data_IF_121039292042
#
_entry.id   IF_121039292042
#
_cell.length_a   1.000
_cell.length_b   1.000
_cell.length_c   1.000
_cell.angle_alpha   90.00
_cell.angle_beta   90.00
_cell.angle_gamma   90.00
#
_symmetry.space_group_name_H-M   'P 1'
#
loop_
_entity.id
_entity.type
_entity.pdbx_description
1 polymer ?
#
# COMPACT_ATOMS: atom_id res chain seq x y z
N UNK A 1 -6.67 -29.87 -10.82
CA UNK A 1 -5.44 -29.23 -11.06
C UNK A 1 -5.95 -28.26 -9.97
N UNK A 2 -4.73 -28.04 -8.97
CA UNK A 2 -5.45 -27.29 -7.64
C UNK A 2 -4.20 -25.61 -8.32
N UNK A 3 -4.94 -24.36 -7.79
CA UNK A 3 -4.24 -23.17 -8.32
C UNK A 3 -4.48 -22.09 -7.42
N UNK A 4 -3.10 -21.89 -6.62
CA UNK A 4 -2.45 -20.88 -6.05
C UNK A 4 -2.92 -19.40 -6.36
N UNK A 5 -3.12 -18.68 -5.86
CA UNK A 5 -3.05 -17.38 -6.67
C UNK A 5 -2.46 -16.33 -5.43
N UNK A 6 -0.52 -16.19 -5.78
CA UNK A 6 0.37 -15.12 -4.83
C UNK A 6 -0.58 -13.69 -5.51
N UNK A 7 0.22 -12.71 -4.42
CA UNK A 7 -0.43 -11.11 -4.66
C UNK A 7 -1.47 -11.12 -5.29
N UNK A 8 -2.74 -11.61 -5.09
CA UNK A 8 -3.94 -11.36 -5.11
C UNK A 8 -4.86 -10.13 -5.49
N UNK A 9 -3.89 -8.89 -4.67
CA UNK A 9 -4.29 -7.66 -4.34
C UNK A 9 -4.79 -7.06 -6.35
N UNK A 10 -3.56 -7.70 -6.83
CA UNK A 10 -3.24 -7.51 -8.14
C UNK A 10 -4.42 -7.64 -9.12
N UNK A 11 -5.39 -8.61 -8.58
CA UNK A 11 -6.65 -8.88 -9.30
C UNK A 11 -7.92 -7.61 -9.38
N UNK A 12 -7.59 -6.60 -8.61
CA UNK A 12 -8.25 -5.11 -8.10
C UNK A 12 -7.44 -3.73 -8.44
N UNK A 13 -6.39 -4.23 -8.01
CA UNK A 13 -5.94 -2.51 -8.32
C UNK A 13 -5.30 -2.56 -9.72
N UNK A 14 -5.09 -3.49 -10.44
CA UNK A 14 -4.13 -3.67 -11.35
C UNK A 14 -4.76 -4.05 -12.84
N UNK A 15 -6.55 -4.61 -12.03
CA UNK A 15 -7.31 -5.14 -13.16
C UNK A 15 -7.11 -5.46 -14.92
N UNK A 16 -7.36 -4.92 -15.58
CA UNK A 16 -7.67 -5.07 -17.25
C UNK A 16 -6.52 -4.26 -17.54
N UNK A 17 -5.68 -3.00 -17.48
CA UNK A 17 -4.89 -2.40 -17.54
C UNK A 17 -3.03 -2.74 -17.42
N UNK A 18 -3.01 -3.36 -16.66
CA UNK A 18 -1.79 -3.63 -16.34
C UNK A 18 -1.31 -5.33 -16.97
N UNK A 19 -2.51 -6.22 -17.02
CA UNK A 19 -1.89 -7.26 -17.05
C UNK A 19 -4.19 -8.03 -16.82
N UNK A 20 -4.57 -7.78 -17.89
CA UNK A 20 -5.31 -8.57 -18.23
C UNK A 20 -5.85 -9.97 -18.26
N UNK A 21 -4.71 -10.87 -17.96
CA UNK A 21 -5.02 -12.23 -17.42
C UNK A 21 -5.34 -12.51 -16.06
N UNK A 22 -4.82 -11.38 -15.33
CA UNK A 22 -5.23 -11.53 -13.75
C UNK A 22 -6.55 -11.27 -13.45
N UNK A 23 -7.11 -10.24 -14.78
CA UNK A 23 -8.62 -10.27 -14.24
C UNK A 23 -9.69 -11.28 -14.29
N UNK A 24 -9.09 -12.36 -15.25
CA UNK A 24 -10.01 -13.45 -14.96
C UNK A 24 -9.96 -14.70 -14.52
N UNK A 25 -9.25 -14.63 -13.00
CA UNK A 25 -8.91 -15.98 -12.50
C UNK A 25 -10.05 -16.92 -12.05
N UNK A 26 -11.04 -16.23 -12.27
CA UNK A 26 -12.40 -16.62 -11.81
C UNK A 26 -12.36 -18.62 -12.22
N UNK A 27 -11.87 -18.58 -13.85
CA UNK A 27 -12.02 -19.81 -14.40
C UNK A 27 -10.57 -21.12 -14.09
N UNK A 28 -10.25 -20.54 -13.08
CA UNK A 28 -8.85 -21.43 -12.65
C UNK A 28 -9.69 -21.98 -11.26
N UNK A 29 -10.35 -21.53 -10.47
CA UNK A 29 -11.21 -22.49 -9.24
C UNK A 29 -9.92 -21.67 -8.22
N UNK A 30 -9.53 -21.21 -7.76
CA UNK A 30 -8.31 -21.11 -6.91
C UNK A 30 -8.45 -21.54 -5.01
N UNK A 31 -7.79 -22.24 -5.03
CA UNK A 31 -8.20 -23.06 -3.45
C UNK A 31 -7.24 -22.14 -2.15
N UNK A 32 -6.58 -21.14 -2.47
CA UNK A 32 -5.48 -20.28 -1.87
C UNK A 32 -5.44 -18.88 -2.74
N UNK A 33 -5.82 -17.70 -1.80
CA UNK A 33 -5.25 -16.60 -2.42
C UNK A 33 -4.12 -15.65 -1.34
N UNK A 34 -3.25 -15.18 -1.99
CA UNK A 34 -2.60 -14.36 -0.80
C UNK A 34 -2.23 -13.34 -1.33
N UNK A 35 -1.74 -12.66 -0.16
CA UNK A 35 -1.04 -11.28 -0.26
C UNK A 35 -0.92 -10.31 0.63
N UNK A 36 0.32 -9.27 0.69
CA UNK A 36 0.81 -8.52 1.99
C UNK A 36 -0.25 -7.58 2.27
N UNK A 37 -1.01 -7.08 1.51
CA UNK A 37 -2.06 -6.33 1.87
C UNK A 37 -3.37 -6.46 0.90
N UNK A 38 -4.23 -6.24 2.04
CA UNK A 38 -5.58 -6.59 1.94
C UNK A 38 -7.12 -5.68 2.55
N UNK A 39 -6.95 -4.54 2.32
CA UNK A 39 -8.02 -3.50 2.80
C UNK A 39 -9.61 -4.26 2.87
N UNK A 40 -10.31 -3.74 3.48
CA UNK A 40 -11.96 -4.77 3.61
C UNK A 40 -12.19 -4.68 2.14
N UNK A 41 -12.27 -3.65 1.82
CA UNK A 41 -13.11 -3.41 0.05
C UNK A 41 -12.22 -4.22 -1.06
N UNK A 42 -11.15 -4.88 -0.89
CA UNK A 42 -10.30 -5.79 -1.41
C UNK A 42 -10.47 -7.10 -1.17
N UNK A 43 -10.62 -7.43 0.19
CA UNK A 43 -11.24 -9.35 -0.08
C UNK A 43 -12.41 -8.91 -0.27
N UNK A 44 -13.81 -8.04 0.16
CA UNK A 44 -14.88 -8.23 -0.78
C UNK A 44 -14.95 -8.57 -2.27
N UNK A 45 -14.31 -7.67 -2.62
CA UNK A 45 -13.74 -7.99 -4.01
C UNK A 45 -13.43 -9.16 -4.26
N UNK A 46 -12.49 -9.83 -3.42
CA UNK A 46 -11.64 -10.84 -4.68
C UNK A 46 -12.45 -12.17 -4.17
N UNK A 47 -13.78 -11.85 -2.87
CA UNK A 47 -14.93 -13.43 -2.44
C UNK A 47 -15.50 -13.46 -3.76
N UNK A 48 -15.75 -12.56 -4.37
CA UNK A 48 -16.98 -11.89 -5.79
C UNK A 48 -16.02 -12.55 -6.85
N UNK A 49 -15.04 -12.14 -6.95
CA UNK A 49 -13.82 -12.34 -8.50
C UNK A 49 -13.32 -13.64 -8.28
N UNK A 50 -13.28 -14.54 -7.46
CA UNK A 50 -12.92 -15.62 -7.30
C UNK A 50 -13.55 -17.16 -7.06
N UNK A 51 -14.29 -16.27 -7.15
CA UNK A 51 -15.57 -17.60 -6.59
C UNK A 51 -15.66 -18.43 -5.65
N UNK A 52 -15.07 -17.94 -4.62
CA UNK A 52 -14.41 -18.55 -3.22
C UNK A 52 -15.89 -19.07 -2.69
N UNK A 53 -16.34 -19.92 -2.52
CA UNK A 53 -17.61 -19.78 -1.61
C UNK A 53 -17.32 -19.89 0.31
N UNK A 54 -17.23 -18.82 0.59
CA UNK A 54 -17.14 -18.99 2.47
C UNK A 54 -15.91 -19.29 2.21
N UNK A 55 -14.72 -18.12 1.79
CA UNK A 55 -13.07 -18.50 2.35
C UNK A 55 -12.91 -18.16 3.82
N UNK A 56 -12.37 -19.05 4.29
CA UNK A 56 -11.43 -19.03 5.27
C UNK A 56 -10.55 -17.69 5.40
N UNK A 57 -10.92 -16.69 5.92
CA UNK A 57 -10.18 -15.17 6.19
C UNK A 57 -8.80 -15.53 7.05
N UNK A 58 -7.64 -15.61 6.62
CA UNK A 58 -6.74 -15.44 7.52
C UNK A 58 -5.86 -14.57 7.87
N UNK A 59 -6.26 -13.40 8.65
CA UNK A 59 -4.78 -12.04 8.84
C UNK A 59 -4.02 -12.40 9.40
N UNK A 60 -2.61 -11.98 9.55
CA UNK A 60 -1.67 -11.58 10.20
C UNK A 60 -1.54 -10.66 10.92
N UNK A 61 -0.81 -10.88 11.64
CA UNK A 61 -0.24 -9.32 12.26
C UNK A 61 0.77 -8.67 11.62
N UNK A 62 0.88 -7.31 11.70
CA UNK A 62 2.39 -6.84 10.47
C UNK A 62 3.25 -6.53 11.53
N UNK A 63 3.28 -6.32 13.19
CA UNK A 63 3.64 -6.42 14.46
C UNK A 63 5.11 -7.29 14.31
N UNK A 64 6.23 -6.70 14.27
CA UNK A 64 7.56 -7.69 14.70
C UNK A 64 8.50 -6.88 15.74
N UNK A 65 7.57 -7.59 16.84
CA UNK A 65 8.16 -7.36 18.18
C UNK A 65 10.09 -7.86 18.41
N UNK A 66 10.88 -7.93 17.80
CA UNK A 66 11.70 -8.25 17.25
C UNK A 66 12.70 -6.68 16.28
N UNK A 67 11.91 -6.03 15.90
CA UNK A 67 12.14 -4.66 15.31
C UNK A 67 11.95 -3.65 15.80
N UNK A 68 13.43 -2.99 16.15
CA UNK A 68 13.24 -1.48 16.90
C UNK A 68 13.06 -0.59 15.55
N UNK A 69 12.15 0.53 15.39
CA UNK A 69 12.15 1.43 14.72
C UNK A 69 12.49 2.88 15.25
N UNK A 70 13.74 3.27 14.99
CA UNK A 70 14.24 4.58 15.35
C UNK A 70 14.48 5.74 13.81
N UNK A 71 14.06 7.46 14.60
CA UNK A 71 14.35 8.26 13.54
C UNK A 71 15.86 8.61 14.42
N UNK A 72 16.52 9.31 13.02
CA UNK A 72 17.57 10.25 13.94
C UNK A 72 17.40 11.85 12.63
N UNK A 73 17.76 12.80 13.14
CA UNK A 73 18.32 13.83 12.13
C UNK A 73 19.50 13.48 11.58
N UNK A 74 19.13 13.76 10.19
CA UNK A 74 20.59 13.50 9.63
C UNK A 74 21.29 14.68 10.03
N UNK A 75 22.57 14.39 9.94
CA UNK A 75 23.16 15.12 10.56
C UNK A 75 23.62 16.04 8.98
N UNK A 76 24.01 17.42 9.41
CA UNK A 76 24.00 18.38 8.32
C UNK A 76 24.90 18.06 7.41
N UNK A 77 25.37 17.96 6.50
CA UNK A 77 26.12 17.79 5.44
C UNK A 77 26.67 18.71 4.91
N UNK A 78 25.85 19.92 5.08
CA UNK A 78 26.14 21.70 5.14
C UNK A 78 25.73 22.04 6.40
N UNK A 79 25.86 23.23 6.90
CA UNK A 79 25.48 24.22 8.02
C UNK A 79 23.85 24.47 7.54
N UNK A 80 22.95 23.48 8.54
CA UNK A 80 21.91 24.20 9.46
C UNK A 80 20.87 24.91 8.66
N UNK A 81 20.56 25.67 7.36
CA UNK A 81 19.45 26.56 6.78
C UNK A 81 19.23 25.72 5.32
N UNK A 82 20.16 25.35 4.50
CA UNK A 82 19.58 24.90 3.35
C UNK A 82 18.80 24.10 3.20
N UNK A 83 19.07 22.65 4.33
CA UNK A 83 18.21 21.41 3.86
C UNK A 83 16.36 21.74 3.60
N UNK A 84 16.49 22.75 4.70
CA UNK A 84 14.92 23.16 4.60
C UNK A 84 14.09 23.81 3.12
N UNK A 85 15.08 25.35 3.45
CA UNK A 85 14.30 26.00 1.89
C UNK A 85 15.21 25.17 0.93
N UNK A 86 15.51 24.32 0.69
CA UNK A 86 16.60 23.42 -0.93
C UNK A 86 15.44 22.40 -0.51
N UNK A 87 15.06 21.41 0.22
CA UNK A 87 14.27 20.38 -0.07
C UNK A 87 12.97 20.06 0.28
N UNK A 88 12.28 20.68 1.71
CA UNK A 88 11.22 20.41 2.33
C UNK A 88 10.69 21.64 1.78
N UNK A 89 10.79 23.01 1.78
CA UNK A 89 9.93 24.26 0.79
C UNK A 89 9.42 23.78 -0.34
N UNK A 90 10.13 23.36 -1.43
CA UNK A 90 9.95 23.08 -2.45
C UNK A 90 8.87 22.13 -2.71
N UNK A 91 9.00 20.40 -2.00
CA UNK A 91 8.20 19.31 -1.70
C UNK A 91 6.54 20.26 -1.02
N UNK A 92 6.65 21.07 0.06
CA UNK A 92 5.54 21.35 0.63
C UNK A 92 4.95 22.52 -0.50
N UNK A 93 5.50 23.55 -0.95
CA UNK A 93 5.01 23.68 -1.69
C UNK A 93 3.91 23.12 -3.41
N UNK A 94 5.10 22.32 -3.63
CA UNK A 94 4.19 21.74 -4.50
C UNK A 94 3.25 20.44 -4.10
N UNK A 95 3.05 20.31 -2.67
CA UNK A 95 1.83 19.20 -2.40
C UNK A 95 1.23 20.67 -2.31
N UNK A 96 1.14 21.28 -1.85
CA UNK A 96 0.49 22.65 -1.29
C UNK A 96 -0.97 22.95 -2.92
N UNK A 97 0.33 22.84 -4.11
CA UNK A 97 -0.70 22.94 -5.14
C UNK A 97 -1.10 21.94 -5.68
N UNK A 98 -0.88 20.38 -5.27
CA UNK A 98 -1.31 19.37 -5.38
C UNK A 98 -2.43 19.06 -4.64
N UNK A 99 -2.51 19.60 -3.45
CA UNK A 99 -4.30 19.50 -2.62
C UNK A 99 -5.48 20.02 -3.83
N UNK A 100 -5.55 20.11 -4.34
CA UNK A 100 -6.66 20.33 -5.71
C UNK A 100 -7.34 18.99 -5.90
N UNK A 101 -6.72 18.05 -5.68
CA UNK A 101 -7.02 16.41 -6.68
C UNK A 101 -7.07 15.52 -5.11
N UNK A 102 -6.26 15.49 -3.67
CA UNK A 102 -6.31 14.26 -3.10
C UNK A 102 -6.43 14.46 -1.91
N UNK A 103 -7.49 14.47 -1.11
CA UNK A 103 -7.00 15.02 0.72
C UNK A 103 -5.59 14.62 1.28
N UNK A 104 -5.20 15.17 1.51
CA UNK A 104 -3.77 14.76 2.04
C UNK A 104 -3.80 15.36 3.84
N UNK A 105 -3.58 13.79 4.54
CA UNK A 105 -3.68 14.27 6.16
C UNK A 105 -1.93 14.24 6.53
N UNK A 106 -1.36 15.60 6.45
CA UNK A 106 0.02 16.05 6.57
C UNK A 106 -0.24 15.87 8.74
N UNK A 107 0.64 15.05 9.38
CA UNK A 107 0.65 14.95 10.60
C UNK A 107 2.33 15.21 10.85
N UNK A 108 2.23 16.93 10.61
CA UNK A 108 3.41 17.81 11.47
C UNK A 108 3.49 17.36 13.00
N UNK A 109 4.22 17.47 13.49
CA UNK A 109 5.20 16.97 14.92
C UNK A 109 5.81 18.58 15.08
N UNK A 110 5.78 19.86 15.82
CA UNK A 110 6.38 20.83 16.32
C UNK A 110 7.67 20.11 16.86
N UNK A 111 9.23 20.24 16.08
CA UNK A 111 9.85 20.11 17.05
C UNK A 111 10.56 20.78 18.15
N UNK A 112 10.60 20.84 19.31
CA UNK A 112 11.09 21.16 20.57
C UNK A 112 12.82 21.32 20.48
#
# INVERSE_FOLDING_TARGET
>A
MVCIIDEAHLVYEWGSEFRPDFGKPSQLSPILARTATAPKKLIEFLKGNLRIKDPFILVGNLDRPNIFICKSKRRPSSFGAESYNDILLPIAEDIKLKLIDYPLTIVYLPLK
#
